data_IF_928854739089
#
_entry.id   IF_928854739089
#
_cell.length_a   1.000
_cell.length_b   1.000
_cell.length_c   1.000
_cell.angle_alpha   90.00
_cell.angle_beta   90.00
_cell.angle_gamma   90.00
#
_symmetry.space_group_name_H-M   'P 1'
#
loop_
_entity.id
_entity.type
_entity.pdbx_description
1 polymer ?
#
# COMPACT_ATOMS: atom_id res chain seq x y z
N UNK A 1 21.88 14.86 -26.00
CA UNK A 1 20.57 13.45 -26.10
C UNK A 1 19.85 13.58 -27.18
N UNK A 2 19.41 13.43 -28.52
CA UNK A 2 18.82 13.19 -29.76
C UNK A 2 17.46 12.91 -28.88
N UNK A 3 16.14 14.10 -29.25
CA UNK A 3 14.98 13.70 -29.32
C UNK A 3 14.11 13.21 -30.98
N UNK A 4 12.99 12.15 -30.95
CA UNK A 4 12.84 12.30 -32.04
C UNK A 4 11.27 11.61 -32.03
N UNK A 5 10.45 12.14 -32.47
CA UNK A 5 8.96 11.96 -32.50
C UNK A 5 9.15 10.72 -33.35
N UNK A 6 8.30 9.47 -33.33
CA UNK A 6 8.07 7.97 -33.89
C UNK A 6 6.47 8.06 -33.84
N UNK A 7 6.49 7.47 -34.79
CA UNK A 7 5.26 6.91 -35.42
C UNK A 7 4.83 5.69 -35.79
N UNK A 8 4.30 4.60 -34.74
CA UNK A 8 4.26 3.21 -35.09
C UNK A 8 2.39 3.00 -35.88
N UNK A 9 2.44 2.03 -36.94
CA UNK A 9 1.38 1.97 -37.56
C UNK A 9 1.33 0.40 -37.35
N UNK A 10 0.10 -0.04 -36.75
CA UNK A 10 -0.35 -1.26 -36.58
C UNK A 10 -2.02 -1.29 -36.40
N UNK A 11 -2.06 -2.57 -36.74
CA UNK A 11 -3.73 -3.40 -37.13
C UNK A 11 -4.45 -2.96 -36.29
N UNK A 12 -4.13 -3.12 -34.78
CA UNK A 12 -4.59 -3.73 -33.21
C UNK A 12 -3.58 -2.66 -32.91
N UNK A 13 -3.96 -1.40 -31.67
CA UNK A 13 -3.49 -1.62 -30.59
C UNK A 13 -4.05 -1.79 -29.26
N UNK A 14 -3.17 -2.46 -28.48
CA UNK A 14 -3.68 -2.65 -27.30
C UNK A 14 -2.94 -1.26 -26.10
N UNK A 15 -3.47 -0.83 -25.39
CA UNK A 15 -2.99 -0.39 -23.87
C UNK A 15 -3.29 -0.97 -22.47
N UNK A 16 -2.19 -1.59 -21.92
CA UNK A 16 -2.00 -1.84 -20.74
C UNK A 16 -1.13 -1.02 -19.95
N UNK A 17 -1.58 0.26 -19.91
CA UNK A 17 -0.65 0.92 -18.48
C UNK A 17 -1.05 0.83 -17.19
N UNK A 18 -2.09 -0.32 -17.07
CA UNK A 18 -3.03 -0.33 -15.90
C UNK A 18 -3.84 0.66 -15.36
N UNK A 19 -4.65 0.42 -14.48
CA UNK A 19 -5.62 1.30 -13.69
C UNK A 19 -5.77 2.53 -13.79
N UNK A 20 -4.45 3.45 -13.53
CA UNK A 20 -3.60 4.87 -13.05
C UNK A 20 -2.86 5.42 -14.96
N UNK A 21 -2.46 4.67 -15.97
CA UNK A 21 -2.40 5.27 -16.98
C UNK A 21 -2.64 4.79 -18.23
N UNK A 22 -3.39 3.91 -18.29
CA UNK A 22 -4.21 3.35 -19.70
C UNK A 22 -5.35 4.75 -20.01
N UNK A 23 -6.13 5.11 -18.72
CA UNK A 23 -7.28 6.29 -18.96
C UNK A 23 -6.34 7.56 -19.74
N UNK A 24 -5.01 7.42 -18.31
CA UNK A 24 -4.64 8.78 -19.07
C UNK A 24 -4.00 8.65 -20.81
N UNK A 25 -3.81 7.83 -20.92
CA UNK A 25 -3.28 7.70 -22.44
C UNK A 25 -4.53 7.58 -23.68
N UNK A 26 -5.65 6.94 -22.79
CA UNK A 26 -6.99 6.87 -23.94
C UNK A 26 -7.29 8.76 -24.22
N UNK A 27 -7.35 9.64 -23.16
CA UNK A 27 -7.64 11.04 -22.79
C UNK A 27 -7.12 11.68 -23.73
N UNK A 28 -5.42 11.38 -23.82
CA UNK A 28 -4.57 11.90 -24.22
C UNK A 28 -4.14 11.51 -25.70
N UNK A 29 -4.93 10.71 -26.15
CA UNK A 29 -5.49 9.68 -27.43
C UNK A 29 -6.52 10.82 -28.22
N UNK A 30 -7.32 11.09 -27.29
CA UNK A 30 -8.34 12.23 -28.13
C UNK A 30 -9.40 11.08 -28.07
N UNK A 31 -9.89 9.86 -27.67
CA UNK A 31 -10.76 8.74 -27.42
C UNK A 31 -12.04 9.52 -26.34
N UNK A 32 -13.00 9.69 -27.30
CA UNK A 32 -14.14 10.23 -26.52
C UNK A 32 -15.19 8.97 -25.73
N UNK A 33 -15.20 8.89 -24.69
CA UNK A 33 -15.37 8.13 -23.72
C UNK A 33 -15.99 8.69 -22.50
N UNK A 34 -17.23 9.05 -21.87
CA UNK A 34 -17.61 9.56 -20.71
C UNK A 34 -17.43 9.01 -19.03
N UNK A 35 -16.65 7.51 -19.80
CA UNK A 35 -16.21 6.87 -18.64
C UNK A 35 -14.46 6.94 -18.05
N UNK A 36 -14.53 6.86 -19.47
CA UNK A 36 -12.49 6.85 -19.05
C UNK A 36 -12.23 7.93 -18.07
N UNK A 37 -11.04 6.70 -17.44
CA UNK A 37 -10.71 7.61 -15.89
C UNK A 37 -11.79 7.93 -14.66
N UNK A 38 -12.93 7.55 -14.47
CA UNK A 38 -13.80 7.43 -13.88
C UNK A 38 -14.43 5.80 -13.19
N UNK A 39 -14.78 6.00 -11.82
CA UNK A 39 -14.87 5.12 -11.29
C UNK A 39 -13.73 4.02 -11.06
N UNK A 40 -12.71 4.77 -10.24
CA UNK A 40 -12.06 3.99 -9.61
C UNK A 40 -12.17 3.55 -8.37
N UNK A 41 -12.16 2.18 -7.71
CA UNK A 41 -12.16 1.98 -6.88
C UNK A 41 -10.90 1.37 -5.93
N UNK A 42 -10.38 1.60 -4.54
CA UNK A 42 -9.08 1.40 -4.44
C UNK A 42 -9.92 0.66 -2.87
N UNK A 43 -8.94 0.01 -2.64
CA UNK A 43 -8.73 -0.46 -1.30
C UNK A 43 -7.80 0.88 -0.20
N UNK A 44 -8.93 1.27 0.71
CA UNK A 44 -8.13 2.36 1.45
C UNK A 44 -7.40 2.01 2.74
N UNK A 45 -6.03 1.70 2.58
CA UNK A 45 -5.88 0.71 3.31
C UNK A 45 -4.55 1.81 4.18
N UNK A 46 -3.74 1.61 5.40
CA UNK A 46 -2.76 2.58 5.61
C UNK A 46 -2.00 1.08 6.20
N UNK A 47 -1.15 1.47 7.27
CA UNK A 47 -0.07 0.84 7.97
C UNK A 47 0.05 1.90 9.35
N UNK A 48 0.24 0.86 10.15
CA UNK A 48 0.65 1.17 11.38
C UNK A 48 1.80 0.32 12.48
N UNK A 49 2.67 0.90 12.71
CA UNK A 49 3.59 0.29 13.93
C UNK A 49 3.93 0.51 14.89
N UNK A 50 3.53 -0.41 16.16
CA UNK A 50 4.43 0.44 16.91
C UNK A 50 5.47 -0.65 17.96
N UNK A 51 6.04 -0.11 19.08
CA UNK A 51 6.88 -0.79 19.73
C UNK A 51 6.40 -1.49 21.19
N UNK A 52 5.99 -2.51 20.99
CA UNK A 52 5.21 -3.16 22.73
C UNK A 52 6.06 -3.79 23.42
N UNK A 53 7.12 -2.28 24.00
CA UNK A 53 7.50 -2.53 24.89
C UNK A 53 8.66 -3.62 25.29
N UNK A 54 8.38 -4.71 26.02
CA UNK A 54 9.19 -5.78 26.34
C UNK A 54 8.42 -7.03 25.83
N UNK A 55 7.18 -6.64 25.27
CA UNK A 55 6.70 -7.90 24.44
C UNK A 55 7.67 -8.46 23.30
N UNK A 56 7.54 -9.53 23.16
CA UNK A 56 8.11 -10.12 22.11
C UNK A 56 7.40 -10.83 21.10
N UNK A 57 7.03 -9.83 19.69
CA UNK A 57 6.44 -9.91 18.64
C UNK A 57 7.05 -11.11 17.87
N UNK A 58 8.54 -11.38 17.34
CA UNK A 58 8.68 -12.10 16.25
C UNK A 58 7.96 -11.63 15.41
N UNK A 59 7.50 -11.02 14.97
CA UNK A 59 6.49 -10.91 13.90
C UNK A 59 7.09 -11.47 12.11
N UNK A 60 8.16 -11.50 11.94
CA UNK A 60 8.50 -12.50 10.69
C UNK A 60 8.49 -13.57 10.73
N UNK A 61 7.95 -14.49 12.12
CA UNK A 61 7.84 -15.52 11.99
C UNK A 61 5.85 -15.88 11.93
N UNK A 62 5.90 -17.34 11.28
CA UNK A 62 4.68 -17.39 10.89
C UNK A 62 3.59 -17.14 9.80
N UNK A 63 2.06 -17.00 10.35
CA UNK A 63 1.86 -17.31 8.75
C UNK A 63 1.90 -15.35 8.30
N UNK A 64 2.00 -14.88 6.82
CA UNK A 64 1.57 -13.48 6.73
C UNK A 64 -0.08 -13.44 6.45
N UNK A 65 -1.10 -12.11 6.50
CA UNK A 65 -2.01 -12.46 6.41
C UNK A 65 -2.80 -12.71 6.78
N UNK A 66 -2.67 -13.74 7.95
CA UNK A 66 -3.87 -14.82 7.89
C UNK A 66 -5.11 -15.31 8.90
N UNK A 67 -5.05 -13.52 9.35
CA UNK A 67 -5.95 -13.79 10.52
C UNK A 67 -6.64 -11.77 10.52
N UNK A 68 -7.53 -11.15 10.70
CA UNK A 68 -8.00 -9.98 11.26
C UNK A 68 -8.22 -9.96 12.06
N UNK A 69 -8.37 -9.22 13.04
CA UNK A 69 -9.35 -8.41 14.34
C UNK A 69 -10.11 -7.25 13.47
N UNK A 70 -11.26 -7.36 14.19
CA UNK A 70 -12.78 -6.82 13.45
C UNK A 70 -13.46 -5.96 14.71
N UNK A 71 -12.69 -6.43 15.77
CA UNK A 71 -13.25 -5.72 16.85
C UNK A 71 -13.63 -4.04 16.54
N UNK A 72 -13.05 -3.45 15.86
CA UNK A 72 -13.21 -2.04 15.65
C UNK A 72 -13.88 -1.65 14.14
N UNK A 73 -14.31 -2.73 13.50
CA UNK A 73 -14.72 -2.27 12.26
C UNK A 73 -16.53 -1.40 12.09
N UNK A 74 -16.93 -1.42 13.23
CA UNK A 74 -18.50 -0.36 13.33
C UNK A 74 -18.33 0.57 14.67
N UNK A 75 -17.38 1.68 14.51
CA UNK A 75 -16.82 2.29 15.67
C UNK A 75 -18.07 3.68 16.41
N UNK A 76 -19.10 3.96 15.20
CA UNK A 76 -20.17 4.92 15.03
C UNK A 76 -21.67 3.65 14.92
N UNK A 77 -21.56 2.60 15.38
CA UNK A 77 -22.34 1.80 15.08
C UNK A 77 -23.43 1.80 13.23
N UNK A 78 -22.71 2.74 12.56
CA UNK A 78 -23.25 2.40 11.29
C UNK A 78 -22.74 1.54 10.15
N UNK A 79 -21.58 0.74 10.50
CA UNK A 79 -20.36 0.10 9.56
C UNK A 79 -19.06 0.89 9.35
N UNK A 80 -18.72 2.05 10.23
CA UNK A 80 -17.82 2.20 9.98
C UNK A 80 -16.89 2.16 10.81
N UNK A 81 -15.55 1.75 10.50
CA UNK A 81 -14.29 1.73 11.20
C UNK A 81 -13.48 0.75 10.62
N UNK A 82 -12.46 0.20 11.58
CA UNK A 82 -11.13 -0.57 10.63
C UNK A 82 -11.24 -1.77 11.10
N UNK A 83 -10.81 -2.62 9.80
CA UNK A 83 -10.12 -3.77 10.41
C UNK A 83 -8.62 -4.15 10.96
N UNK A 84 -7.78 -4.79 11.57
CA UNK A 84 -6.05 -5.06 11.89
C UNK A 84 -5.76 -5.69 11.18
N UNK A 85 -4.86 -6.20 10.06
CA UNK A 85 -3.94 -7.66 10.02
C UNK A 85 -2.90 -7.32 10.10
N UNK A 86 -2.44 -8.57 9.92
CA UNK A 86 -0.79 -8.52 10.40
C UNK A 86 -0.55 -8.71 9.06
N UNK A 87 0.95 -7.55 8.53
CA UNK A 87 1.66 -7.48 7.63
C UNK A 87 2.92 -8.37 7.32
N UNK A 88 3.07 -8.69 6.29
CA UNK A 88 4.89 -9.62 6.32
C UNK A 88 5.72 -8.56 7.04
N UNK A 89 5.99 -8.46 8.23
CA UNK A 89 7.38 -7.93 9.22
C UNK A 89 8.43 -8.45 9.29
N UNK A 90 8.88 -8.29 7.32
CA UNK A 90 10.00 -8.85 7.20
C UNK A 90 11.22 -7.05 7.80
N UNK A 91 12.20 -6.94 7.83
CA UNK A 91 12.97 -5.93 8.11
C UNK A 91 12.40 -4.68 7.05
N UNK A 92 12.74 -5.55 5.55
CA UNK A 92 12.49 -4.26 4.21
C UNK A 92 11.07 -3.46 4.60
N UNK A 93 10.08 -4.49 5.22
CA UNK A 93 8.72 -3.73 5.08
C UNK A 93 8.42 -3.30 6.02
N UNK A 94 8.90 -4.34 7.51
CA UNK A 94 8.61 -2.61 8.29
C UNK A 94 9.74 -1.41 8.46
N UNK A 95 10.83 -1.78 8.28
CA UNK A 95 11.53 0.07 8.19
C UNK A 95 11.55 0.75 6.79
N UNK A 96 10.32 0.11 5.80
CA UNK A 96 10.69 1.31 4.80
C UNK A 96 8.92 1.85 5.24
N UNK A 97 8.82 2.07 5.93
CA UNK A 97 7.32 2.43 6.60
C UNK A 97 7.76 3.25 7.55
N UNK A 98 9.11 3.04 8.21
CA UNK A 98 9.54 4.28 9.15
C UNK A 98 9.95 5.84 8.86
N UNK A 99 9.39 6.36 9.41
CA UNK A 99 10.14 8.31 8.91
C UNK A 99 11.95 7.76 9.28
N UNK A 100 12.76 8.09 8.28
CA UNK A 100 13.96 8.08 8.54
C UNK A 100 13.83 9.72 9.14
N UNK A 101 14.81 9.71 10.19
CA UNK A 101 15.34 11.05 10.95
C UNK A 101 16.52 11.14 10.55
N UNK A 102 17.63 9.99 11.23
CA UNK A 102 19.27 10.09 11.26
C UNK A 102 19.13 8.76 11.52
N UNK A 103 21.06 8.61 11.53
CA UNK A 103 21.19 7.41 11.21
C UNK A 103 21.23 6.84 13.15
N UNK A 104 21.21 7.12 14.00
CA UNK A 104 21.25 6.82 15.44
C UNK A 104 19.98 6.49 15.78
N UNK A 105 18.87 7.41 15.27
CA UNK A 105 17.58 6.45 15.70
C UNK A 105 16.98 5.38 14.76
N UNK A 106 17.73 5.87 13.18
CA UNK A 106 17.18 4.35 12.71
C UNK A 106 18.19 2.88 13.51
N UNK A 107 19.77 3.00 14.01
CA UNK A 107 19.93 2.27 14.62
C UNK A 107 19.30 1.54 15.85
N UNK A 108 18.86 2.69 16.78
CA UNK A 108 17.98 2.00 17.63
C UNK A 108 17.19 1.61 17.64
N UNK A 109 16.38 2.44 16.59
CA UNK A 109 14.89 1.45 16.10
C UNK A 109 15.03 0.10 15.84
N UNK A 110 16.54 -0.21 15.03
CA UNK A 110 16.56 -1.67 14.66
C UNK A 110 17.43 -2.29 15.93
N UNK A 111 17.37 -2.33 17.02
CA UNK A 111 17.34 -2.88 18.29
C UNK A 111 16.51 -3.09 19.07
N UNK A 112 15.19 -2.48 18.16
CA UNK A 112 13.65 -2.64 19.24
C UNK A 112 12.89 -3.83 17.91
N UNK A 113 13.59 -4.30 17.08
CA UNK A 113 12.80 -4.75 15.98
C UNK A 113 11.87 -6.07 16.17
N UNK A 114 12.32 -6.99 17.34
CA UNK A 114 11.70 -7.97 17.83
C UNK A 114 10.50 -7.37 18.71
N UNK A 115 10.31 -6.38 19.07
CA UNK A 115 9.28 -5.66 20.22
C UNK A 115 8.60 -5.07 18.84
N UNK A 116 8.81 -5.18 17.59
CA UNK A 116 7.96 -4.03 16.90
C UNK A 116 7.34 -4.81 16.24
N UNK A 117 5.75 -4.25 15.98
CA UNK A 117 4.48 -5.12 15.25
C UNK A 117 3.47 -4.34 14.20
N UNK A 118 3.86 -4.52 13.61
CA UNK A 118 3.22 -3.58 12.48
C UNK A 118 2.10 -4.06 11.60
N UNK A 119 1.40 -3.50 11.04
CA UNK A 119 -0.17 -3.87 11.12
C UNK A 119 -0.89 -3.16 9.77
N UNK A 120 -1.73 -3.90 8.81
CA UNK A 120 -2.59 -3.08 7.83
C UNK A 120 -3.40 -2.89 8.55
N UNK A 121 -3.65 -1.46 8.26
CA UNK A 121 -5.02 -1.19 8.63
C UNK A 121 -6.13 -1.01 7.55
N UNK A 122 -7.11 -1.23 7.87
CA UNK A 122 -7.91 -1.52 6.90
C UNK A 122 -9.11 -0.73 6.77
N UNK A 123 -9.77 0.35 6.31
CA UNK A 123 -10.83 1.06 6.48
C UNK A 123 -11.77 1.16 5.51
N UNK A 124 -13.37 0.88 5.43
CA UNK A 124 -14.21 0.19 4.41
C UNK A 124 -14.14 -0.78 3.86
#
# INVERSE_FOLDING_TARGET
>A
RTQRRVVVKAKKVIISGGSMWSPLILTKSGIKNPNVGKHLHLHPVNLVSAIFGKKDLASWEGGIITSYVDEFENLDGKGHGVKLEPVVNVPYVTYSLQTWRDGIDAKLLALKYRHIGTFIVLTR
#
